data_IF_379125751246
#
_entry.id   IF_379125751246
#
_cell.length_a   1.000
_cell.length_b   1.000
_cell.length_c   1.000
_cell.angle_alpha   90.00
_cell.angle_beta   90.00
_cell.angle_gamma   90.00
#
_symmetry.space_group_name_H-M   'P 1'
#
loop_
_entity.id
_entity.type
_entity.pdbx_description
1 polymer ?
#
# COMPACT_ATOMS: atom_id res chain seq x y z
N UNK A 1 49.09 50.15 3.82
CA UNK A 1 48.85 48.75 4.53
C UNK A 1 47.15 48.46 4.89
N UNK A 2 47.01 48.82 3.68
CA UNK A 2 45.00 48.54 3.77
C UNK A 2 44.43 47.89 2.87
N UNK A 3 45.10 47.61 1.39
CA UNK A 3 44.68 46.39 0.71
C UNK A 3 44.38 45.03 1.19
N UNK A 4 45.36 44.41 1.75
CA UNK A 4 44.95 43.00 2.49
C UNK A 4 44.03 42.77 3.08
N UNK A 5 43.47 43.90 3.94
CA UNK A 5 41.89 44.08 4.50
C UNK A 5 40.67 43.42 3.93
N UNK A 6 41.00 44.39 2.65
CA UNK A 6 39.79 44.07 1.76
C UNK A 6 39.51 42.67 1.24
N UNK A 7 40.65 41.85 0.86
CA UNK A 7 40.94 40.64 0.44
C UNK A 7 40.19 39.72 1.15
N UNK A 8 40.11 40.54 2.70
CA UNK A 8 40.02 38.98 3.66
C UNK A 8 38.28 39.17 4.16
N UNK A 9 37.50 40.84 3.72
CA UNK A 9 36.45 41.11 3.74
C UNK A 9 35.97 40.40 2.95
N UNK A 10 36.49 40.42 1.31
CA UNK A 10 35.65 39.91 -0.27
C UNK A 10 35.43 38.47 0.26
N UNK A 11 36.67 37.80 1.06
CA UNK A 11 36.95 36.04 0.65
C UNK A 11 35.71 35.96 2.12
N UNK A 12 35.30 36.77 3.01
CA UNK A 12 34.36 36.05 4.16
C UNK A 12 32.65 36.74 3.39
N UNK A 13 32.24 37.45 2.45
CA UNK A 13 31.71 38.04 2.04
C UNK A 13 30.90 36.78 1.31
N UNK A 14 31.84 36.18 0.37
CA UNK A 14 32.01 35.14 -0.81
C UNK A 14 31.25 33.67 0.20
N UNK A 15 32.43 33.47 1.13
CA UNK A 15 32.21 32.21 1.80
C UNK A 15 30.57 32.39 2.62
N UNK A 16 30.32 33.62 2.78
CA UNK A 16 28.98 33.84 3.81
C UNK A 16 27.27 33.58 2.70
N UNK A 17 27.87 33.98 1.13
CA UNK A 17 27.22 33.76 0.34
C UNK A 17 26.73 32.19 -0.27
N UNK A 18 27.87 31.96 -0.11
CA UNK A 18 28.07 30.31 -0.31
C UNK A 18 27.20 29.40 0.99
N UNK A 19 27.80 29.82 1.94
CA UNK A 19 26.35 29.34 2.66
C UNK A 19 25.67 29.27 3.27
N UNK A 20 24.92 30.47 3.03
CA UNK A 20 23.30 30.98 2.82
C UNK A 20 22.95 30.29 1.49
N UNK A 21 23.48 30.29 0.22
CA UNK A 21 23.03 29.66 -0.80
C UNK A 21 23.41 27.76 -0.34
N UNK A 22 24.08 27.70 0.04
CA UNK A 22 23.75 25.96 0.37
C UNK A 22 23.00 26.06 1.29
N UNK A 23 22.83 26.19 2.08
CA UNK A 23 21.96 26.37 2.70
C UNK A 23 20.44 26.40 2.35
N UNK A 24 20.28 27.11 1.90
CA UNK A 24 18.54 27.52 0.35
C UNK A 24 19.02 26.21 -0.34
N UNK A 25 19.54 26.04 -0.76
CA UNK A 25 19.87 24.80 -1.82
C UNK A 25 19.18 23.78 -0.67
N UNK A 26 19.48 23.67 0.34
CA UNK A 26 19.50 21.73 1.02
C UNK A 26 17.61 22.68 1.82
N UNK A 27 17.73 23.60 1.79
CA UNK A 27 16.16 23.64 2.00
C UNK A 27 14.97 23.60 1.08
N UNK A 28 15.79 24.25 -0.19
CA UNK A 28 14.48 23.69 -1.53
C UNK A 28 14.96 22.13 -1.83
N UNK A 29 15.85 21.68 -1.54
CA UNK A 29 15.83 20.23 -1.42
C UNK A 29 15.09 19.15 -0.66
N UNK A 30 14.95 19.69 0.66
CA UNK A 30 13.80 19.23 1.18
C UNK A 30 12.29 19.96 1.20
N UNK A 31 12.41 21.07 0.34
CA UNK A 31 10.79 21.26 0.06
C UNK A 31 10.56 21.23 -1.80
N UNK A 32 11.43 20.09 -2.05
CA UNK A 32 11.01 19.65 -3.30
C UNK A 32 10.69 18.10 -3.78
N UNK A 33 10.39 17.48 -2.54
CA UNK A 33 9.72 16.50 -2.28
C UNK A 33 8.22 16.28 -2.45
N UNK A 34 7.14 15.94 -3.40
CA UNK A 34 6.42 16.30 -3.56
C UNK A 34 5.42 15.74 -3.01
N UNK A 35 4.43 16.69 -2.42
CA UNK A 35 3.27 16.26 -1.54
C UNK A 35 3.29 14.60 -0.92
N UNK A 36 3.67 13.67 -1.98
CA UNK A 36 3.21 12.15 -2.21
C UNK A 36 4.69 11.73 -1.63
N UNK A 37 5.82 11.83 -2.09
CA UNK A 37 6.97 11.91 -1.42
C UNK A 37 6.98 12.48 0.25
N UNK A 38 6.65 12.84 0.88
CA UNK A 38 6.45 13.83 1.68
C UNK A 38 5.54 12.78 2.71
N UNK A 39 4.40 12.27 2.19
CA UNK A 39 3.32 11.32 2.64
C UNK A 39 4.19 10.10 2.41
N UNK A 40 5.10 9.49 1.91
CA UNK A 40 5.92 8.66 1.95
C UNK A 40 6.47 8.06 2.65
N UNK A 41 7.42 9.13 2.96
CA UNK A 41 8.24 9.64 4.05
C UNK A 41 7.83 9.26 5.62
N UNK A 42 6.67 9.88 5.20
CA UNK A 42 6.03 10.04 7.05
C UNK A 42 5.16 8.80 7.01
N UNK A 43 4.92 7.80 6.31
CA UNK A 43 4.11 6.54 6.32
C UNK A 43 5.52 5.66 6.67
N UNK A 44 6.56 5.86 6.00
CA UNK A 44 7.84 4.76 6.65
C UNK A 44 8.07 5.39 8.13
N UNK A 45 8.11 6.74 7.90
CA UNK A 45 8.56 7.12 9.56
C UNK A 45 7.32 6.50 10.38
N UNK A 46 5.95 6.29 10.38
CA UNK A 46 4.89 5.91 10.93
C UNK A 46 4.63 4.40 11.39
N UNK A 47 5.09 3.91 10.06
CA UNK A 47 5.94 2.07 9.92
C UNK A 47 7.25 2.16 10.94
N UNK A 48 7.70 2.53 10.87
CA UNK A 48 8.81 2.16 11.90
C UNK A 48 8.64 2.67 13.77
N UNK A 49 7.69 3.55 13.55
CA UNK A 49 7.15 3.73 14.81
C UNK A 49 6.09 3.10 15.17
N UNK A 50 5.34 2.27 14.74
CA UNK A 50 4.41 1.19 14.71
C UNK A 50 5.48 0.30 14.87
N UNK A 51 7.09 -0.28 14.65
CA UNK A 51 7.56 -1.26 14.97
C UNK A 51 8.44 -1.09 16.53
N UNK A 52 8.11 0.24 16.61
CA UNK A 52 9.38 0.59 17.83
C UNK A 52 8.10 0.71 18.72
N UNK A 53 7.00 0.90 19.04
CA UNK A 53 5.92 0.34 19.90
C UNK A 53 5.15 -0.82 20.22
N UNK A 54 5.99 -1.73 19.08
CA UNK A 54 5.74 -3.39 19.15
C UNK A 54 6.80 -3.42 20.50
N UNK A 55 8.05 -3.07 20.49
CA UNK A 55 8.87 -3.11 20.80
C UNK A 55 9.88 -3.71 20.02
N UNK A 56 9.49 -3.87 18.52
CA UNK A 56 11.20 -4.35 18.17
C UNK A 56 11.43 -2.90 17.19
N UNK A 57 12.40 -2.84 17.97
CA UNK A 57 13.77 -2.15 18.37
C UNK A 57 14.82 -2.00 17.05
N UNK A 58 14.65 -2.53 16.27
CA UNK A 58 15.62 -3.21 14.86
C UNK A 58 15.93 -2.25 13.68
N UNK A 59 15.29 -0.98 13.90
CA UNK A 59 15.31 -0.38 12.40
C UNK A 59 16.57 0.23 12.41
N UNK A 60 16.72 1.43 11.41
CA UNK A 60 18.25 2.05 11.22
C UNK A 60 19.08 1.90 11.81
N UNK A 61 18.91 2.59 12.88
CA UNK A 61 20.05 2.37 14.16
C UNK A 61 20.61 0.76 14.91
N UNK A 62 19.96 -0.21 14.37
CA UNK A 62 20.72 -1.55 14.93
C UNK A 62 20.15 -1.83 16.17
N UNK A 63 20.47 -2.54 16.83
CA UNK A 63 20.28 -2.97 18.62
C UNK A 63 21.22 -2.06 19.70
N UNK A 64 21.72 -1.62 18.92
CA UNK A 64 23.10 -0.57 19.69
C UNK A 64 21.76 0.72 19.42
N UNK A 65 21.69 1.11 19.02
CA UNK A 65 20.91 2.44 18.58
C UNK A 65 19.30 2.23 19.33
N UNK A 66 18.82 0.82 19.26
CA UNK A 66 17.46 0.99 20.21
C UNK A 66 18.13 1.12 21.58
N UNK A 67 18.90 0.99 22.33
CA UNK A 67 19.64 0.70 23.65
C UNK A 67 19.54 2.01 24.17
N UNK A 68 20.14 3.21 22.91
CA UNK A 68 20.71 4.46 23.18
C UNK A 68 19.57 5.13 23.38
N UNK A 69 18.44 5.04 22.49
CA UNK A 69 16.97 5.77 22.46
C UNK A 69 16.12 5.02 23.75
N UNK A 70 16.30 3.98 24.52
CA UNK A 70 15.56 3.99 25.53
C UNK A 70 15.87 4.05 26.89
N UNK A 71 17.25 4.81 27.05
CA UNK A 71 18.13 5.85 27.93
C UNK A 71 17.38 7.01 27.87
N UNK A 72 16.98 7.58 26.59
CA UNK A 72 17.13 8.82 26.60
C UNK A 72 15.39 9.73 26.73
N UNK A 73 14.82 8.55 26.63
CA UNK A 73 12.79 9.12 27.12
C UNK A 73 12.66 7.10 26.95
N UNK A 74 12.18 7.16 28.31
CA UNK A 74 11.19 5.65 28.75
C UNK A 74 10.03 6.10 28.35
N UNK A 75 9.79 5.66 27.41
CA UNK A 75 8.10 5.70 26.58
C UNK A 75 7.03 4.77 27.82
N UNK A 76 6.31 5.48 28.06
CA UNK A 76 5.06 4.79 29.32
C UNK A 76 4.78 3.49 28.86
N UNK A 77 5.03 2.94 29.80
CA UNK A 77 4.94 1.12 29.32
C UNK A 77 3.40 0.98 29.25
N UNK A 78 3.31 0.58 28.34
CA UNK A 78 1.76 0.59 27.81
C UNK A 78 1.26 -1.22 28.13
N UNK A 79 2.46 -1.90 28.66
CA UNK A 79 2.01 -3.27 29.23
C UNK A 79 1.87 -2.99 31.05
N UNK A 80 2.28 -2.12 31.37
CA UNK A 80 2.37 -1.81 32.91
C UNK A 80 1.12 -1.64 33.31
N UNK A 81 -0.21 -1.09 32.59
CA UNK A 81 -1.40 -1.22 32.65
C UNK A 81 -2.77 -2.22 32.11
N UNK A 82 -2.41 -2.88 31.29
CA UNK A 82 -2.94 -4.44 30.98
C UNK A 82 -2.82 -5.12 32.27
N UNK A 83 -3.79 -5.05 32.77
CA UNK A 83 -4.19 -6.10 34.13
C UNK A 83 -4.75 -7.37 33.32
N UNK A 84 -3.43 -8.12 33.13
CA UNK A 84 -3.75 -9.63 32.54
C UNK A 84 -5.02 -10.73 32.91
N UNK A 85 -6.25 -10.37 34.21
CA UNK A 85 -6.81 -10.40 35.03
C UNK A 85 -8.49 -10.03 34.59
N UNK A 86 -8.68 -8.80 33.47
CA UNK A 86 -9.43 -7.76 33.90
C UNK A 86 -10.11 -9.04 32.58
N UNK A 87 -11.42 -9.18 33.06
CA UNK A 87 -12.63 -9.94 31.74
C UNK A 87 -13.33 -8.97 31.09
N UNK A 88 -11.81 -8.88 29.57
CA UNK A 88 -12.78 -8.39 28.64
C UNK A 88 -13.69 -8.64 27.50
N UNK A 89 -14.72 -8.01 27.26
CA UNK A 89 -15.68 -8.15 26.30
C UNK A 89 -14.81 -8.49 24.92
N UNK A 90 -15.25 -9.91 24.74
CA UNK A 90 -14.28 -10.66 23.59
C UNK A 90 -14.45 -10.34 22.47
N UNK A 91 -13.83 -9.45 21.47
CA UNK A 91 -14.05 -9.00 20.29
C UNK A 91 -14.16 -10.15 18.79
N UNK A 92 -14.67 -9.54 17.73
CA UNK A 92 -14.39 -10.44 16.37
C UNK A 92 -12.97 -10.65 16.00
N UNK A 93 -12.59 -11.61 15.46
CA UNK A 93 -11.33 -11.79 15.00
C UNK A 93 -11.42 -12.07 13.11
N UNK A 94 -10.53 -12.06 12.45
CA UNK A 94 -10.70 -12.34 11.13
C UNK A 94 -10.82 -14.18 11.04
N UNK A 95 -11.46 -14.14 10.46
CA UNK A 95 -12.42 -15.65 10.35
C UNK A 95 -10.93 -16.03 8.70
N UNK A 96 -10.24 -17.42 9.00
CA UNK A 96 -9.66 -17.67 8.01
C UNK A 96 -10.18 -19.05 7.04
N UNK A 97 -10.89 -19.56 7.64
CA UNK A 97 -12.80 -20.39 6.84
C UNK A 97 -13.22 -19.96 6.86
N UNK A 98 -14.42 -20.73 5.88
CA UNK A 98 -15.67 -20.67 5.38
C UNK A 98 -16.89 -20.53 6.95
N UNK A 99 -16.28 -21.74 7.30
CA UNK A 99 -17.03 -22.33 8.97
C UNK A 99 -16.66 -21.11 10.20
N UNK A 100 -15.32 -20.54 10.25
CA UNK A 100 -15.26 -19.76 11.25
C UNK A 100 -15.91 -18.07 10.78
N UNK A 101 -16.16 -17.91 9.98
CA UNK A 101 -17.06 -16.62 9.19
C UNK A 101 -18.66 -17.02 9.43
N UNK A 102 -18.97 -18.04 9.11
CA UNK A 102 -20.37 -18.62 9.48
C UNK A 102 -20.42 -18.50 10.72
N UNK A 103 -19.52 -18.55 11.69
CA UNK A 103 -19.76 -18.46 13.03
C UNK A 103 -19.57 -17.34 13.78
N UNK A 104 -18.50 -16.18 12.64
CA UNK A 104 -18.86 -14.78 13.55
C UNK A 104 -19.60 -14.30 13.02
N UNK A 105 -20.35 -14.70 11.65
CA UNK A 105 -21.69 -13.91 11.17
C UNK A 105 -22.99 -14.47 11.92
N UNK A 106 -23.01 -15.21 12.84
CA UNK A 106 -23.66 -15.35 13.33
C UNK A 106 -23.55 -15.22 14.75
N UNK A 107 -22.56 -14.79 15.68
CA UNK A 107 -22.29 -14.24 16.60
C UNK A 107 -22.45 -12.82 16.84
N UNK A 108 -21.74 -12.28 15.89
CA UNK A 108 -21.65 -10.69 15.90
C UNK A 108 -21.21 -10.30 17.23
N UNK A 109 -20.04 -10.35 17.44
CA UNK A 109 -18.89 -10.11 18.45
C UNK A 109 -18.49 -8.35 18.14
N UNK A 110 -18.56 -7.73 19.06
CA UNK A 110 -18.02 -6.57 18.13
C UNK A 110 -16.75 -6.36 17.34
N UNK A 111 -16.97 -5.21 16.88
CA UNK A 111 -15.98 -5.52 15.74
C UNK A 111 -16.27 -6.20 14.65
N UNK A 112 -17.47 -7.00 14.32
CA UNK A 112 -17.75 -7.78 13.59
C UNK A 112 -17.70 -7.57 12.03
N UNK A 113 -18.35 -6.35 11.65
CA UNK A 113 -18.35 -5.88 10.44
C UNK A 113 -16.88 -5.90 9.86
N UNK A 114 -16.00 -5.46 10.39
CA UNK A 114 -14.57 -5.64 10.08
C UNK A 114 -14.04 -6.46 9.87
N UNK A 115 -14.13 -7.35 10.75
CA UNK A 115 -13.64 -8.86 10.74
C UNK A 115 -13.95 -9.74 9.74
N UNK A 116 -15.34 -9.48 9.32
CA UNK A 116 -16.36 -10.37 8.39
C UNK A 116 -15.79 -9.75 7.10
N UNK A 117 -15.41 -8.49 6.35
CA UNK A 117 -14.69 -8.14 5.51
C UNK A 117 -13.32 -8.33 5.25
N UNK A 118 -12.85 -8.74 6.26
CA UNK A 118 -11.14 -8.92 6.11
C UNK A 118 -11.28 -10.68 6.06
N UNK A 119 -11.70 -11.32 6.74
CA UNK A 119 -12.11 -12.76 6.83
C UNK A 119 -12.14 -12.99 5.16
N UNK A 120 -13.23 -12.24 4.21
CA UNK A 120 -13.48 -12.58 2.92
C UNK A 120 -12.27 -12.18 1.95
N UNK A 121 -11.82 -11.04 2.46
CA UNK A 121 -10.59 -10.85 1.77
C UNK A 121 -9.44 -11.78 1.64
N UNK A 122 -8.62 -11.91 3.29
CA UNK A 122 -8.03 -13.07 3.10
C UNK A 122 -8.13 -14.60 2.48
N UNK A 123 -9.34 -15.27 2.88
CA UNK A 123 -9.77 -16.28 2.30
C UNK A 123 -9.71 -16.33 0.74
N UNK A 124 -10.42 -15.24 0.08
CA UNK A 124 -10.06 -15.28 -1.49
C UNK A 124 -8.57 -15.09 -2.06
N UNK A 125 -8.05 -14.25 -1.03
CA UNK A 125 -6.26 -14.64 -1.13
C UNK A 125 -5.76 -15.70 -1.58
N UNK A 126 -6.28 -16.55 -0.20
CA UNK A 126 -5.55 -17.52 -0.45
C UNK A 126 -5.61 -18.79 -1.17
N UNK A 127 -6.76 -18.49 -1.47
CA UNK A 127 -7.49 -19.49 -2.73
C UNK A 127 -6.31 -19.36 -4.20
N UNK A 128 -6.01 -18.18 -4.36
CA UNK A 128 -5.49 -17.47 -5.49
C UNK A 128 -3.12 -17.46 -5.20
N UNK A 129 -3.22 -17.66 -3.83
CA UNK A 129 -2.08 -18.01 -3.39
C UNK A 129 -0.83 -18.65 -4.41
N UNK A 130 -0.78 -19.86 -5.11
CA UNK A 130 -0.16 -20.69 -6.06
C UNK A 130 0.10 -19.24 -6.94
N UNK A 131 -0.90 -19.01 -7.76
CA UNK A 131 -0.49 -17.77 -8.57
C UNK A 131 -0.30 -16.61 -8.39
N UNK A 132 -0.25 -16.02 -7.13
CA UNK A 132 0.62 -14.34 -6.21
C UNK A 132 2.21 -15.28 -6.64
N UNK A 133 2.30 -16.60 -6.28
CA UNK A 133 3.80 -16.79 -5.87
C UNK A 133 4.31 -17.19 -7.42
N UNK A 134 3.97 -17.31 -8.59
CA UNK A 134 4.02 -17.38 -9.67
C UNK A 134 4.75 -15.79 -10.24
N UNK A 135 3.21 -15.09 -9.94
CA UNK A 135 3.66 -13.51 -10.35
C UNK A 135 4.76 -13.09 -9.67
N UNK A 136 4.89 -13.14 -8.44
CA UNK A 136 6.29 -13.26 -7.57
C UNK A 136 7.58 -13.55 -8.32
N UNK A 137 7.34 -14.66 -9.12
CA UNK A 137 8.63 -15.35 -9.32
C UNK A 137 8.88 -14.58 -10.91
N UNK A 138 8.05 -13.74 -11.35
CA UNK A 138 7.84 -13.23 -12.79
C UNK A 138 7.36 -14.78 -14.08
N UNK A 139 6.87 -15.86 -13.48
CA UNK A 139 6.45 -16.68 -13.97
C UNK A 139 5.50 -16.42 -14.60
N UNK A 140 5.10 -16.83 -16.26
CA UNK A 140 3.28 -17.41 -16.39
C UNK A 140 3.58 -18.52 -17.38
N UNK A 141 2.22 -19.26 -17.13
CA UNK A 141 2.14 -20.10 -18.12
C UNK A 141 2.07 -19.54 -19.86
N UNK A 142 2.45 -20.60 -20.50
CA UNK A 142 2.32 -19.99 -22.27
C UNK A 142 0.78 -19.91 -22.61
N UNK A 143 0.66 -18.55 -22.90
CA UNK A 143 -1.12 -18.14 -23.12
C UNK A 143 -1.13 -18.92 -24.25
N UNK A 144 -0.36 -19.20 -25.30
CA UNK A 144 -0.34 -19.28 -26.75
C UNK A 144 -0.37 -17.86 -27.37
N UNK A 145 -1.06 -16.81 -27.08
CA UNK A 145 -0.81 -15.45 -27.00
C UNK A 145 0.36 -15.08 -27.81
N UNK A 146 0.49 -14.39 -28.93
CA UNK A 146 1.73 -14.16 -29.87
C UNK A 146 1.47 -12.89 -30.96
N UNK A 147 2.64 -11.67 -30.41
CA UNK A 147 2.71 -10.84 -31.70
C UNK A 147 4.12 -10.89 -32.44
N UNK A 148 3.92 -10.77 -33.35
CA UNK A 148 4.98 -11.19 -34.31
C UNK A 148 5.31 -9.83 -35.10
N UNK A 149 5.13 -8.76 -34.77
CA UNK A 149 5.14 -7.53 -35.47
C UNK A 149 5.78 -6.43 -34.58
N UNK A 150 5.88 -5.49 -34.25
CA UNK A 150 6.19 -4.21 -33.74
C UNK A 150 4.40 -3.71 -33.11
N UNK A 151 3.85 -3.25 -34.37
CA UNK A 151 2.39 -3.10 -34.43
C UNK A 151 1.79 -3.79 -33.85
N UNK A 152 1.42 -5.40 -33.95
CA UNK A 152 1.16 -6.29 -32.74
C UNK A 152 1.39 -6.19 -31.45
N UNK A 153 2.76 -6.06 -30.73
CA UNK A 153 3.22 -5.33 -29.99
C UNK A 153 2.76 -4.22 -29.47
N UNK A 154 2.76 -3.12 -29.65
CA UNK A 154 2.87 -1.94 -29.89
C UNK A 154 1.17 -1.48 -29.61
N UNK A 155 -0.04 -2.66 -30.04
CA UNK A 155 -1.21 -2.53 -29.92
C UNK A 155 -1.70 -2.91 -28.15
N UNK A 156 -1.29 -4.10 -28.48
CA UNK A 156 -1.06 -5.15 -27.22
C UNK A 156 -0.82 -4.30 -26.13
N UNK A 157 0.56 -3.53 -26.04
CA UNK A 157 1.05 -2.67 -24.78
C UNK A 157 0.10 -1.73 -24.36
N UNK A 158 -0.81 -0.83 -25.29
CA UNK A 158 -1.89 -0.06 -25.51
C UNK A 158 -2.77 -0.71 -25.31
N UNK A 159 -3.63 -1.52 -25.38
CA UNK A 159 -4.93 -2.24 -24.97
C UNK A 159 -4.10 -2.61 -23.17
N UNK A 160 -3.56 -3.33 -23.11
CA UNK A 160 -3.43 -3.52 -21.60
C UNK A 160 -2.97 -1.82 -20.48
N UNK A 161 -2.57 -1.24 -21.29
CA UNK A 161 -2.61 0.15 -20.30
C UNK A 161 -3.95 0.95 -20.11
N UNK A 162 -4.88 0.76 -21.36
CA UNK A 162 -5.64 0.86 -21.19
C UNK A 162 -7.03 0.46 -20.67
N UNK A 163 -6.66 -0.75 -20.78
CA UNK A 163 -7.15 -1.78 -19.75
C UNK A 163 -7.54 -1.54 -18.21
N UNK A 164 -6.13 -1.13 -18.04
CA UNK A 164 -5.69 -0.96 -16.50
C UNK A 164 -5.86 0.11 -15.76
N UNK A 165 -6.00 0.98 -16.64
CA UNK A 165 -6.66 2.44 -16.43
C UNK A 165 -8.39 2.06 -16.03
N UNK A 166 -8.82 1.51 -16.81
CA UNK A 166 -10.52 1.30 -16.45
C UNK A 166 -10.68 0.58 -15.29
N UNK A 167 -9.97 -0.28 -15.65
CA UNK A 167 -10.48 -1.46 -13.91
C UNK A 167 -9.73 -0.54 -12.63
N UNK A 168 -8.81 0.65 -12.71
CA UNK A 168 -8.47 0.88 -11.80
C UNK A 168 -9.57 2.02 -11.60
N UNK A 169 -9.91 2.61 -11.99
CA UNK A 169 -11.49 3.35 -12.24
C UNK A 169 -12.49 2.86 -11.51
N UNK A 170 -12.89 1.50 -12.31
CA UNK A 170 -13.68 0.73 -11.65
C UNK A 170 -13.61 0.40 -10.47
N UNK A 171 -12.36 0.22 -9.66
CA UNK A 171 -12.06 -0.22 -8.33
C UNK A 171 -12.89 0.96 -7.80
N UNK A 172 -12.00 2.21 -7.70
CA UNK A 172 -12.13 3.70 -7.09
C UNK A 172 -13.59 3.85 -7.01
N UNK A 173 -14.32 4.07 -8.13
CA UNK A 173 -15.76 4.29 -8.29
C UNK A 173 -16.84 3.63 -7.68
N UNK A 174 -15.92 2.16 -7.63
CA UNK A 174 -17.32 0.84 -6.97
C UNK A 174 -16.84 1.37 -5.42
N UNK A 175 -15.76 1.56 -4.65
CA UNK A 175 -15.39 1.56 -3.49
C UNK A 175 -16.14 3.41 -2.62
N UNK A 176 -16.26 3.65 -3.94
CA UNK A 176 -16.93 5.22 -3.30
C UNK A 176 -18.28 5.28 -4.00
N UNK A 177 -18.66 3.89 -3.84
CA UNK A 177 -20.44 4.25 -4.23
C UNK A 177 -21.22 4.04 -2.39
N UNK A 178 -22.31 4.82 -2.63
CA UNK A 178 -22.69 5.00 -1.53
C UNK A 178 -23.40 3.42 -0.75
N UNK A 179 -23.49 2.92 -1.67
CA UNK A 179 -23.67 1.37 -1.35
C UNK A 179 -23.13 0.27 -0.97
N UNK A 180 -21.52 0.78 -1.42
CA UNK A 180 -20.56 0.10 -0.70
C UNK A 180 -20.14 0.74 0.99
N UNK A 181 -20.11 2.04 0.68
CA UNK A 181 -20.04 2.67 2.18
C UNK A 181 -21.44 2.35 3.21
N UNK A 182 -22.04 2.31 2.52
CA UNK A 182 -23.55 2.09 3.37
C UNK A 182 -23.43 0.34 4.15
N UNK A 183 -22.70 -0.42 3.28
CA UNK A 183 -23.07 -2.10 4.30
C UNK A 183 -22.74 -1.97 5.39
N UNK A 184 -21.68 -1.07 5.95
CA UNK A 184 -21.05 -1.01 7.70
C UNK A 184 -21.78 -0.38 8.14
N UNK A 185 -23.26 -0.14 8.10
CA UNK A 185 -24.03 0.38 8.86
C UNK A 185 -23.47 2.17 9.06
N UNK A 186 -24.64 2.54 10.23
CA UNK A 186 -23.89 3.91 10.72
C UNK A 186 -23.11 3.84 11.61
N UNK A 187 -22.48 5.53 11.50
CA UNK A 187 -20.87 5.28 12.52
C UNK A 187 -21.64 4.94 13.95
N UNK A 188 -20.88 3.93 15.27
CA UNK A 188 -21.21 3.82 16.03
C UNK A 188 -22.37 2.37 16.33
N UNK A 189 -23.17 2.12 15.21
CA UNK A 189 -24.27 1.64 15.13
C UNK A 189 -23.99 0.40 14.22
N UNK A 190 -23.07 -1.04 14.78
CA UNK A 190 -22.90 -2.44 14.24
C UNK A 190 -23.94 -2.93 13.94
N UNK A 191 -25.39 -3.07 14.51
CA UNK A 191 -26.56 -3.42 14.61
C UNK A 191 -27.41 -2.79 12.92
N UNK A 192 -27.25 -1.89 12.67
CA UNK A 192 -27.39 -1.76 11.48
C UNK A 192 -26.57 -1.77 10.14
N UNK A 193 -25.85 -2.72 10.94
CA UNK A 193 -24.77 -3.11 9.51
C UNK A 193 -25.41 -4.62 8.14
N UNK A 194 -24.75 -4.67 7.79
CA UNK A 194 -25.79 -5.58 6.77
C UNK A 194 -24.56 -7.05 6.48
N UNK A 195 -24.62 -8.06 6.95
CA UNK A 195 -23.53 -8.76 6.59
C UNK A 195 -23.91 -9.64 5.21
N UNK A 196 -24.69 -10.30 4.10
CA UNK A 196 -24.81 -10.21 3.64
C UNK A 196 -24.36 -9.59 2.69
N UNK A 197 -24.49 -7.82 2.45
CA UNK A 197 -23.93 -6.88 1.72
C UNK A 197 -22.55 -6.74 2.09
N UNK A 198 -21.98 -7.03 3.53
CA UNK A 198 -20.03 -6.76 3.71
C UNK A 198 -19.69 -7.96 3.16
N UNK A 199 -20.19 -9.13 2.97
CA UNK A 199 -19.73 -10.50 2.11
C UNK A 199 -19.57 -10.14 0.25
N UNK A 200 -20.91 -9.80 0.03
CA UNK A 200 -21.01 -9.60 -1.46
C UNK A 200 -19.90 -8.19 -1.89
N UNK A 201 -20.21 -7.21 -1.27
CA UNK A 201 -19.07 -6.31 -1.76
C UNK A 201 -17.60 -6.44 -1.26
N UNK A 202 -17.13 -7.67 -0.21
CA UNK A 202 -15.48 -7.91 -0.24
C UNK A 202 -15.71 -9.10 -1.17
N UNK A 203 -16.51 -9.69 -1.79
CA UNK A 203 -16.57 -10.69 -2.88
C UNK A 203 -15.79 -9.40 -4.42
N UNK A 204 -16.90 -9.09 -4.35
CA UNK A 204 -16.66 -8.27 -5.85
C UNK A 204 -15.44 -7.17 -5.41
N UNK A 205 -14.87 -6.66 -4.42
CA UNK A 205 -13.58 -6.06 -4.12
C UNK A 205 -12.82 -7.66 -4.65
N UNK A 206 -12.55 -8.37 -4.34
CA UNK A 206 -11.28 -9.57 -4.86
C UNK A 206 -11.96 -10.30 -6.10
N UNK A 207 -12.75 -9.95 -6.83
CA UNK A 207 -12.88 -10.04 -8.67
C UNK A 207 -12.13 -9.19 -9.14
N UNK A 208 -11.91 -7.47 -9.12
CA UNK A 208 -10.81 -6.91 -9.21
C UNK A 208 -9.43 -7.63 -9.22
N UNK A 209 -9.26 -7.76 -7.70
CA UNK A 209 -7.59 -8.45 -7.21
C UNK A 209 -7.34 -9.44 -8.37
N UNK A 210 -8.28 -10.59 -8.54
CA UNK A 210 -8.28 -11.71 -9.88
C UNK A 210 -8.12 -11.24 -10.84
N UNK A 211 -8.73 -10.02 -11.61
CA UNK A 211 -8.75 -9.50 -12.92
C UNK A 211 -7.08 -9.07 -12.84
N UNK A 212 -6.84 -8.55 -12.38
CA UNK A 212 -5.47 -7.70 -11.94
C UNK A 212 -5.03 -8.55 -12.07
N UNK A 213 -4.43 -9.64 -11.05
CA UNK A 213 -3.73 -10.82 -11.24
C UNK A 213 -3.64 -11.62 -12.58
N UNK A 214 -4.65 -11.71 -13.30
CA UNK A 214 -5.61 -12.53 -14.82
C UNK A 214 -4.28 -11.09 -15.83
N UNK A 215 -4.39 -10.45 -15.65
CA UNK A 215 -3.99 -9.44 -16.75
C UNK A 215 -2.39 -9.73 -16.48
N UNK A 216 -1.74 -9.26 -15.49
CA UNK A 216 -0.38 -9.26 -15.12
C UNK A 216 0.36 -10.76 -15.82
N UNK A 217 -0.87 -11.75 -15.51
CA UNK A 217 -0.31 -13.28 -16.33
C UNK A 217 0.09 -13.06 -17.18
N UNK A 218 -1.10 -12.51 -18.00
CA UNK A 218 -1.31 -12.65 -19.79
C UNK A 218 -0.22 -11.67 -20.43
N UNK A 219 -0.06 -10.26 -19.88
CA UNK A 219 1.23 -9.66 -20.09
C UNK A 219 2.45 -9.98 -20.08
N UNK A 220 2.64 -10.86 -18.74
CA UNK A 220 3.85 -12.05 -19.05
C UNK A 220 3.99 -13.58 -19.83
N UNK A 221 2.61 -13.38 -20.35
CA UNK A 221 2.53 -15.14 -21.24
C UNK A 221 2.82 -14.32 -22.60
N UNK A 222 2.63 -13.62 -23.26
CA UNK A 222 2.88 -13.03 -24.36
C UNK A 222 4.01 -12.74 -25.01
N UNK A 223 4.09 -14.16 -26.02
CA UNK A 223 5.14 -14.65 -26.80
C UNK A 223 5.35 -13.29 -28.03
N UNK A 224 6.49 -12.58 -27.83
CA UNK A 224 6.84 -11.82 -28.64
C UNK A 224 8.67 -12.08 -29.48
N UNK A 225 8.98 -11.19 -30.65
CA UNK A 225 10.50 -11.04 -31.04
C UNK A 225 11.28 -10.68 -29.63
N UNK A 226 12.11 -11.07 -29.61
CA UNK A 226 13.03 -10.52 -28.54
C UNK A 226 13.64 -9.21 -28.18
N UNK A 227 13.79 -8.55 -29.31
CA UNK A 227 14.06 -6.75 -29.53
C UNK A 227 12.66 -5.87 -28.97
N UNK A 228 12.03 -6.57 -28.31
CA UNK A 228 11.00 -6.08 -27.89
C UNK A 228 10.66 -6.39 -26.02
N UNK A 229 11.54 -7.99 -25.78
CA UNK A 229 11.61 -8.69 -24.57
C UNK A 229 11.62 -7.12 -23.22
N UNK A 230 11.80 -6.22 -23.45
CA UNK A 230 12.32 -4.96 -22.33
C UNK A 230 11.40 -4.38 -22.12
N UNK A 231 10.54 -4.11 -23.07
CA UNK A 231 9.24 -3.29 -23.27
C UNK A 231 8.15 -4.53 -22.52
N UNK A 232 7.86 -5.58 -22.68
CA UNK A 232 7.29 -6.61 -22.23
C UNK A 232 7.51 -6.81 -20.71
N UNK A 233 8.88 -6.49 -20.40
CA UNK A 233 9.24 -6.54 -18.91
C UNK A 233 8.90 -5.53 -17.89
N UNK A 234 9.06 -4.14 -18.87
CA UNK A 234 8.08 -3.02 -18.24
C UNK A 234 6.94 -2.94 -18.10
N UNK A 235 6.07 -3.20 -19.09
CA UNK A 235 4.75 -3.60 -18.88
C UNK A 235 4.31 -4.89 -17.54
N UNK A 236 4.75 -5.76 -17.80
CA UNK A 236 5.05 -7.01 -16.78
C UNK A 236 4.84 -5.84 -15.22
N UNK A 237 6.22 -5.62 -15.18
CA UNK A 237 6.12 -4.92 -13.70
C UNK A 237 4.69 -3.53 -13.51
N UNK A 238 4.51 -3.00 -14.26
CA UNK A 238 3.40 -1.81 -14.36
C UNK A 238 2.03 -2.62 -14.08
N UNK A 239 2.03 -3.82 -14.55
CA UNK A 239 0.65 -4.51 -14.07
C UNK A 239 0.61 -5.43 -12.58
N UNK A 240 2.18 -5.09 -12.36
CA UNK A 240 2.64 -6.15 -10.71
C UNK A 240 2.04 -4.82 -10.07
N UNK A 241 1.81 -3.58 -10.23
CA UNK A 241 1.56 -2.41 -9.40
C UNK A 241 0.42 -2.98 -8.56
N UNK A 242 -0.96 -3.08 -8.95
CA UNK A 242 -2.16 -3.25 -8.67
C UNK A 242 -1.90 -4.52 -7.56
N UNK A 243 -1.58 -5.49 -7.92
CA UNK A 243 -1.48 -6.65 -7.34
C UNK A 243 -1.00 -6.61 -6.04
N UNK A 244 0.42 -5.81 -5.96
CA UNK A 244 0.96 -5.58 -4.38
C UNK A 244 0.22 -4.81 -4.04
N UNK A 245 -0.26 -3.82 -4.48
CA UNK A 245 -1.49 -3.36 -3.66
C UNK A 245 -2.42 -3.81 -2.70
N UNK A 246 -2.63 -4.39 -3.86
CA UNK A 246 -4.55 -5.55 -2.92
C UNK A 246 -3.53 -5.87 -1.36
N UNK A 247 -2.50 -6.82 -2.13
CA UNK A 247 -2.04 -7.59 -0.95
C UNK A 247 -1.25 -6.67 0.50
N UNK A 248 -0.81 -5.75 0.16
CA UNK A 248 -0.74 -4.15 0.71
C UNK A 248 -1.69 -3.85 1.84
N UNK A 249 -2.75 -3.77 1.20
CA UNK A 249 -3.78 -3.20 1.34
C UNK A 249 -4.50 -4.62 2.35
N UNK A 250 -4.40 -5.99 1.94
CA UNK A 250 -5.50 -6.79 2.90
C UNK A 250 -4.76 -7.24 4.19
N UNK A 251 -2.71 -6.94 4.19
CA UNK A 251 -2.20 -6.80 5.15
C UNK A 251 -2.33 -6.14 6.25
N UNK A 252 -2.41 -5.15 5.57
CA UNK A 252 -2.48 -3.37 6.40
C UNK A 252 -3.98 -3.71 7.29
N UNK A 253 -5.50 -4.20 6.51
CA UNK A 253 -6.34 -4.27 7.10
C UNK A 253 -6.67 -5.26 7.96
N UNK A 254 -5.90 -6.50 7.82
CA UNK A 254 -5.96 -7.47 8.86
C UNK A 254 -5.41 -6.87 10.21
N UNK A 255 -4.50 -6.65 10.00
CA UNK A 255 -3.48 -5.43 11.26
C UNK A 255 -4.39 -5.13 11.65
N UNK A 256 -4.76 -3.83 11.18
CA UNK A 256 -6.03 -2.83 11.94
C UNK A 256 -7.45 -3.64 12.60
N UNK A 257 -7.62 -4.81 11.92
CA UNK A 257 -8.38 -5.39 12.71
C UNK A 257 -8.00 -6.05 14.11
N UNK A 258 -6.91 -6.50 13.81
CA UNK A 258 -6.23 -7.29 14.85
C UNK A 258 -5.43 -5.73 16.18
N UNK A 259 -5.76 -4.64 16.38
CA UNK A 259 -5.42 -3.61 16.84
C UNK A 259 -6.95 -3.00 17.57
N UNK A 260 -7.78 -3.27 16.80
CA UNK A 260 -9.89 -2.93 17.43
C UNK A 260 -9.67 -3.30 18.76
N UNK A 261 -9.27 -4.54 19.40
CA UNK A 261 -9.70 -5.01 20.53
C UNK A 261 -9.02 -3.53 21.17
N UNK A 262 -7.38 -3.57 21.15
CA UNK A 262 -6.57 -2.51 21.91
C UNK A 262 -7.70 -0.83 21.94
N UNK A 263 -7.74 -0.68 20.89
CA UNK A 263 -8.09 0.76 20.84
C UNK A 263 -9.67 0.53 21.32
N UNK A 264 -10.71 -0.04 21.40
CA UNK A 264 -11.88 -0.32 22.18
C UNK A 264 -11.86 -0.18 23.64
N UNK A 265 -10.66 -0.48 23.92
CA UNK A 265 -9.66 -0.64 25.60
C UNK A 265 -9.69 1.35 25.88
N UNK A 266 -9.55 2.11 24.61
CA UNK A 266 -9.25 3.33 25.59
C UNK A 266 -9.99 4.26 24.94
N UNK A 267 -11.34 4.20 23.67
CA UNK A 267 -11.99 4.36 23.40
C UNK A 267 -13.17 4.99 24.56
N UNK A 268 -13.40 5.03 25.64
CA UNK A 268 -14.19 5.18 26.81
C UNK A 268 -15.06 6.31 26.37
N UNK A 269 -16.29 5.97 25.54
CA UNK A 269 -17.20 6.70 24.70
C UNK A 269 -17.01 7.82 24.01
N UNK A 270 -15.95 7.70 23.34
CA UNK A 270 -15.28 8.83 22.63
C UNK A 270 -14.99 7.94 21.07
N UNK A 271 -15.42 8.98 19.92
CA UNK A 271 -15.11 8.44 18.72
C UNK A 271 -13.59 8.26 18.03
N UNK A 272 -12.90 7.44 18.19
CA UNK A 272 -11.71 7.31 17.62
C UNK A 272 -11.66 7.67 16.10
N UNK A 273 -11.29 8.91 15.70
CA UNK A 273 -10.67 8.97 14.44
C UNK A 273 -9.86 8.05 14.16
N UNK A 274 -9.51 6.77 13.48
CA UNK A 274 -8.67 5.62 13.15
C UNK A 274 -8.84 6.55 11.39
N UNK A 275 -7.27 6.35 11.17
CA UNK A 275 -6.89 6.51 9.37
C UNK A 275 -7.19 5.79 8.93
N UNK A 276 -7.53 5.83 7.67
CA UNK A 276 -8.36 4.76 7.12
C UNK A 276 -7.25 3.96 6.44
N UNK A 277 -8.09 2.50 6.35
CA UNK A 277 -7.20 2.26 5.30
C UNK A 277 -6.98 2.12 3.96
N UNK A 278 -6.08 2.56 3.44
CA UNK A 278 -6.46 2.67 1.95
C UNK A 278 -5.93 1.87 0.84
N UNK A 279 -6.81 1.43 0.12
CA UNK A 279 -6.10 0.94 -1.07
C UNK A 279 -5.41 1.74 -2.10
N UNK A 280 -4.40 2.10 -1.94
CA UNK A 280 -3.11 2.69 -2.59
C UNK A 280 -2.52 2.09 -4.07
N UNK A 281 -2.60 3.03 -4.78
CA UNK A 281 -1.53 1.74 -6.21
C UNK A 281 -0.82 3.02 -7.06
N UNK A 282 0.08 3.10 -6.41
CA UNK A 282 1.22 3.69 -6.99
C UNK A 282 2.27 3.45 -7.98
N UNK A 283 2.43 4.07 -9.33
CA UNK A 283 2.99 3.69 -10.29
C UNK A 283 4.53 4.81 -10.21
N UNK A 284 5.24 3.91 -10.42
CA UNK A 284 7.03 5.21 -10.51
C UNK A 284 6.71 6.10 -12.27
N UNK A 285 6.35 6.87 -12.24
CA UNK A 285 6.10 7.68 -13.24
C UNK A 285 7.01 7.67 -13.66
N UNK A 286 8.63 7.07 -13.50
CA UNK A 286 9.90 7.14 -14.35
C UNK A 286 9.54 5.17 -14.87
N UNK A 287 8.53 4.78 -14.70
CA UNK A 287 8.68 3.22 -15.35
C UNK A 287 7.45 2.98 -16.67
N UNK A 288 6.65 4.73 -16.58
CA UNK A 288 5.53 4.95 -18.08
C UNK A 288 6.22 5.64 -18.68
N UNK A 289 7.23 6.28 -18.30
CA UNK A 289 7.62 7.42 -18.79
C UNK A 289 9.25 6.29 -19.80
N UNK A 290 9.16 5.15 -19.62
CA UNK A 290 10.05 4.58 -20.04
C UNK A 290 9.33 3.62 -21.27
N UNK A 291 8.26 2.71 -21.12
CA UNK A 291 7.68 2.46 -21.73
C UNK A 291 6.93 3.09 -22.69
N UNK A 292 6.59 4.76 -22.68
CA UNK A 292 6.01 5.14 -23.52
C UNK A 292 6.58 5.59 -24.86
N UNK A 293 8.29 6.13 -24.10
CA UNK A 293 9.69 6.26 -24.68
C UNK A 293 9.53 4.86 -25.94
N UNK A 294 9.57 3.96 -25.16
CA UNK A 294 9.56 2.56 -26.01
C UNK A 294 8.57 2.22 -26.90
N UNK A 295 7.34 2.93 -26.78
CA UNK A 295 6.30 2.62 -27.98
C UNK A 295 6.55 3.65 -29.02
N UNK A 296 6.89 4.69 -28.79
CA UNK A 296 7.25 5.63 -29.60
C UNK A 296 8.37 5.77 -30.29
N UNK A 297 9.10 4.59 -30.24
CA UNK A 297 10.23 3.90 -31.11
C UNK A 297 9.63 2.85 -32.53
N UNK A 298 8.53 2.10 -31.53
CA UNK A 298 7.95 1.06 -32.56
C UNK A 298 6.93 1.93 -33.45
N UNK A 299 5.99 3.05 -32.99
CA UNK A 299 5.31 3.72 -33.83
C UNK A 299 6.00 4.28 -35.22
N UNK A 300 7.41 4.39 -34.68
CA UNK A 300 8.71 5.41 -36.02
C UNK A 300 8.31 4.49 -37.02
N UNK A 301 8.57 3.21 -36.90
CA UNK A 301 9.20 2.17 -37.84
C UNK A 301 8.28 1.56 -38.97
#
# INVERSE_FOLDING_TARGET
MTILWWLFAAAACVALVCVIGARAASRRHRDQLSPEQRAEIARRADQQLRWAQRGDTRGIYGVAGAEAMKRVDPHPDITADLNDNADYEKTAAVAYTAADLDTLLAQKLPCWRWAAFASVLVQRRAAVQPRLRDDELGYAAPSGERANTGVEVGHFVIDRMDELVGLVKNVEDFMLTPAFIGVFGEPGDEASADADAIVHTAHRLMDYHDRFLAMAERCRALTAPSEYADLLHDLGLLMDVPVTSYRTFIDDFVERVGEMPQMLHYAHGTTLELDPVVLRMDTDDQLVNRISRRLSHIAAR
#
